data_IF_203402670230
#
_entry.id   IF_203402670230
#
_cell.length_a   1.000
_cell.length_b   1.000
_cell.length_c   1.000
_cell.angle_alpha   90.00
_cell.angle_beta   90.00
_cell.angle_gamma   90.00
#
_symmetry.space_group_name_H-M   'P 1'
#
loop_
_entity.id
_entity.type
_entity.pdbx_description
1 polymer ?
#
# COMPACT_ATOMS: atom_id res chain seq x y z
N UNK A 1 -31.43 18.77 8.35
CA UNK A 1 -31.86 18.46 6.90
C UNK A 1 -31.51 20.23 6.34
N UNK A 2 -30.01 19.96 5.25
CA UNK A 2 -29.37 21.25 4.86
C UNK A 2 -30.33 21.43 3.28
N UNK A 3 -30.40 22.53 2.84
CA UNK A 3 -30.75 22.72 1.39
C UNK A 3 -29.74 23.27 0.75
N UNK A 4 -29.50 23.03 -0.44
CA UNK A 4 -28.18 23.19 -1.44
C UNK A 4 -29.13 23.49 -2.66
N UNK A 5 -29.15 25.07 -3.40
CA UNK A 5 -29.26 25.21 -4.32
C UNK A 5 -28.74 24.71 -5.31
N UNK A 6 -28.76 24.20 -6.09
CA UNK A 6 -28.49 23.93 -7.50
C UNK A 6 -28.88 24.21 -8.92
N UNK A 7 -28.21 24.62 -9.81
CA UNK A 7 -29.28 25.00 -11.14
C UNK A 7 -29.33 23.62 -11.80
N UNK A 8 -30.07 24.05 -12.35
CA UNK A 8 -30.51 22.41 -13.22
C UNK A 8 -29.86 21.59 -14.01
N UNK A 9 -28.48 22.06 -14.74
CA UNK A 9 -27.98 21.35 -15.04
C UNK A 9 -27.18 20.04 -14.48
N UNK A 10 -26.76 20.91 -13.43
CA UNK A 10 -25.85 20.40 -12.28
C UNK A 10 -26.90 19.65 -11.22
N UNK A 11 -28.02 19.29 -11.30
CA UNK A 11 -28.94 18.53 -10.47
C UNK A 11 -29.64 17.86 -11.39
N UNK A 12 -29.28 17.97 -12.86
CA UNK A 12 -30.00 16.52 -13.57
C UNK A 12 -29.00 15.88 -13.69
N UNK A 13 -27.53 16.13 -13.86
CA UNK A 13 -26.34 15.47 -13.96
C UNK A 13 -26.23 14.64 -12.78
N UNK A 14 -26.39 15.28 -11.84
CA UNK A 14 -26.18 14.25 -10.03
C UNK A 14 -27.52 13.32 -9.84
N UNK A 15 -28.17 13.52 -10.91
CA UNK A 15 -30.04 12.93 -10.66
C UNK A 15 -29.88 11.46 -11.15
N UNK A 16 -28.78 11.75 -12.78
CA UNK A 16 -28.57 10.75 -13.65
C UNK A 16 -27.41 9.87 -13.32
N UNK A 17 -26.60 10.04 -12.37
CA UNK A 17 -25.16 9.32 -11.87
C UNK A 17 -26.01 8.38 -10.63
N UNK A 18 -27.14 9.05 -9.95
CA UNK A 18 -27.26 8.75 -8.56
C UNK A 18 -28.08 7.56 -8.93
N UNK A 19 -28.72 7.87 -10.31
CA UNK A 19 -29.81 6.54 -10.71
C UNK A 19 -29.24 5.28 -11.04
N UNK A 20 -27.40 5.64 -11.86
CA UNK A 20 -26.55 4.87 -12.15
C UNK A 20 -25.92 4.23 -11.53
N UNK A 21 -25.92 4.38 -10.30
CA UNK A 21 -24.88 3.74 -8.86
C UNK A 21 -26.15 3.30 -8.31
N UNK A 22 -27.36 3.63 -8.65
CA UNK A 22 -28.23 2.91 -7.50
C UNK A 22 -28.54 3.35 -6.14
N UNK A 23 -28.30 4.78 -5.91
CA UNK A 23 -28.37 5.56 -4.81
C UNK A 23 -29.19 6.86 -4.97
N UNK A 24 -29.57 7.45 -3.98
CA UNK A 24 -30.34 8.42 -3.50
C UNK A 24 -29.16 9.69 -3.95
N UNK A 25 -30.01 10.83 -4.89
CA UNK A 25 -29.33 11.81 -4.64
C UNK A 25 -28.59 12.74 -3.63
N UNK A 26 -29.04 12.19 -2.25
CA UNK A 26 -28.99 13.28 -0.92
C UNK A 26 -27.61 12.26 -0.93
N UNK A 27 -27.65 10.90 -0.47
CA UNK A 27 -26.26 10.00 -0.51
C UNK A 27 -25.24 10.33 -1.95
N UNK A 28 -25.34 10.39 -2.67
CA UNK A 28 -24.62 10.56 -3.76
C UNK A 28 -23.76 12.03 -3.60
N UNK A 29 -24.46 12.93 -3.55
CA UNK A 29 -24.42 14.61 -3.24
C UNK A 29 -23.22 14.78 -1.61
N UNK A 30 -23.74 13.66 -0.53
CA UNK A 30 -22.92 13.50 0.48
C UNK A 30 -21.42 13.35 0.42
N UNK A 31 -21.65 11.92 -0.72
CA UNK A 31 -20.19 11.68 -0.97
C UNK A 31 -19.65 12.18 -1.34
N UNK A 32 -19.91 13.15 -2.67
CA UNK A 32 -18.92 14.15 -3.39
C UNK A 32 -18.80 15.24 -2.94
N UNK A 33 -19.49 15.40 -2.01
CA UNK A 33 -19.11 16.90 -1.23
C UNK A 33 -17.97 16.64 -0.31
N UNK A 34 -17.88 14.99 0.34
CA UNK A 34 -17.12 14.90 1.43
C UNK A 34 -15.88 14.49 0.45
N UNK A 35 -15.49 13.70 -0.61
CA UNK A 35 -14.54 13.68 -1.25
C UNK A 35 -14.10 15.15 -2.13
N UNK A 36 -14.59 15.95 -2.14
CA UNK A 36 -14.24 17.34 -2.67
C UNK A 36 -13.48 17.81 -1.76
N UNK A 37 -13.76 17.86 -0.11
CA UNK A 37 -13.84 18.90 1.13
C UNK A 37 -12.13 17.95 0.99
N UNK A 38 -12.32 16.73 1.32
CA UNK A 38 -10.55 15.95 1.29
C UNK A 38 -9.73 16.16 0.65
N UNK A 39 -10.43 16.14 -0.72
CA UNK A 39 -9.25 16.33 -1.79
C UNK A 39 -8.83 17.82 -1.78
N UNK A 40 -9.72 19.09 -1.33
CA UNK A 40 -9.12 20.20 -0.62
C UNK A 40 -8.10 20.54 0.70
N UNK A 41 -8.43 19.19 1.22
CA UNK A 41 -7.56 19.10 2.46
C UNK A 41 -6.23 18.66 2.17
N UNK A 42 -6.24 17.54 1.52
CA UNK A 42 -4.89 17.02 0.61
C UNK A 42 -4.47 17.87 0.09
N UNK A 43 -4.67 18.69 -1.02
CA UNK A 43 -4.17 19.73 -1.56
C UNK A 43 -3.40 20.73 -0.92
N UNK A 44 -4.07 21.43 0.04
CA UNK A 44 -3.89 22.35 1.45
C UNK A 44 -2.03 21.76 1.88
N UNK A 45 -2.15 20.31 2.56
CA UNK A 45 -1.60 19.73 3.01
C UNK A 45 -0.06 19.61 1.90
N UNK A 46 -0.24 18.93 1.12
CA UNK A 46 0.37 18.79 -0.24
C UNK A 46 1.21 20.03 0.04
N UNK A 47 0.70 21.34 -0.17
CA UNK A 47 1.61 22.33 -1.04
C UNK A 47 2.14 23.18 0.77
N UNK A 48 1.56 23.09 1.46
CA UNK A 48 2.38 23.41 3.21
C UNK A 48 3.70 22.37 3.45
N UNK A 49 3.82 20.72 2.75
CA UNK A 49 4.84 20.33 2.87
C UNK A 49 6.07 20.25 1.76
N UNK A 50 4.94 20.82 0.47
CA UNK A 50 6.33 21.48 -0.44
C UNK A 50 6.90 22.67 0.20
N UNK A 51 6.17 23.93 0.55
CA UNK A 51 6.90 24.93 0.89
C UNK A 51 7.92 24.65 2.22
N UNK A 52 7.63 23.86 3.48
CA UNK A 52 8.63 23.22 4.16
C UNK A 52 9.89 22.90 3.27
N UNK A 53 9.69 22.18 2.72
CA UNK A 53 10.80 21.09 1.88
C UNK A 53 11.59 22.57 1.26
N UNK A 54 11.25 23.21 0.41
CA UNK A 54 11.68 24.31 0.29
C UNK A 54 12.86 25.01 1.14
N UNK A 55 11.68 25.81 2.34
CA UNK A 55 12.39 26.63 3.56
C UNK A 55 13.47 25.85 4.10
N UNK A 56 13.23 24.47 4.23
CA UNK A 56 14.23 23.84 4.85
C UNK A 56 15.71 23.57 4.15
N UNK A 57 15.75 24.11 2.95
CA UNK A 57 16.91 23.96 2.20
C UNK A 57 17.08 22.43 1.72
N UNK A 58 16.49 21.66 2.21
CA UNK A 58 16.86 20.10 2.15
C UNK A 58 17.38 19.97 0.52
N UNK A 59 18.31 19.33 0.30
CA UNK A 59 18.53 19.16 -1.41
C UNK A 59 18.25 17.92 -1.37
N UNK A 60 16.87 17.84 -2.74
CA UNK A 60 16.62 16.74 -3.19
C UNK A 60 17.37 15.84 -3.44
N UNK A 61 17.90 14.80 -2.79
CA UNK A 61 18.69 13.44 -3.06
C UNK A 61 18.11 12.97 -4.27
N UNK A 62 19.34 12.38 -5.07
CA UNK A 62 19.51 11.86 -6.43
C UNK A 62 18.99 10.00 -5.61
N UNK A 63 18.18 9.99 -6.22
CA UNK A 63 17.51 8.28 -6.02
C UNK A 63 18.59 7.31 -5.78
N UNK A 64 19.96 7.17 -6.69
CA UNK A 64 20.56 6.60 -6.61
C UNK A 64 21.53 6.86 -5.39
N UNK A 65 21.71 7.94 -5.12
CA UNK A 65 22.74 8.45 -3.79
C UNK A 65 21.61 7.64 -2.54
N UNK A 66 20.30 7.93 -2.45
CA UNK A 66 19.55 7.46 -1.57
C UNK A 66 19.77 5.49 -1.39
N UNK A 67 19.33 5.22 -2.55
CA UNK A 67 20.04 3.79 -2.52
C UNK A 67 21.38 3.25 -2.15
N UNK A 68 22.24 3.57 -2.19
CA UNK A 68 23.41 3.20 -2.02
C UNK A 68 23.51 3.76 0.31
N UNK A 69 22.73 4.87 0.36
CA UNK A 69 23.07 5.33 1.97
C UNK A 69 21.32 4.43 2.56
N UNK A 70 20.37 3.65 2.06
CA UNK A 70 19.95 2.71 2.66
C UNK A 70 20.46 1.74 2.58
N UNK A 71 21.59 1.13 2.06
CA UNK A 71 21.67 -0.40 1.58
C UNK A 71 20.96 -1.01 1.15
N UNK A 72 19.72 -0.48 -0.44
CA UNK A 72 19.25 -0.94 -1.15
C UNK A 72 19.12 -1.26 -1.87
N UNK A 73 21.07 -1.80 -2.33
CA UNK A 73 21.74 -1.99 -3.73
C UNK A 73 21.43 -3.46 -3.25
N UNK A 74 21.04 -4.45 -4.53
CA UNK A 74 20.96 -5.80 -3.88
C UNK A 74 22.18 -6.32 -4.24
N UNK A 75 23.71 -5.56 -4.71
CA UNK A 75 24.93 -5.85 -5.55
C UNK A 75 25.02 -6.94 -3.26
N UNK A 76 24.84 -6.71 -2.40
CA UNK A 76 25.86 -6.73 -1.43
C UNK A 76 24.89 -8.21 -0.61
N UNK A 77 24.21 -9.60 -1.29
CA UNK A 77 24.09 -10.42 -0.93
C UNK A 77 25.67 -11.45 -0.81
N UNK A 78 26.17 -10.76 0.63
CA UNK A 78 27.28 -11.63 1.49
C UNK A 78 26.66 -12.80 1.52
N UNK A 79 26.54 -14.20 0.80
CA UNK A 79 26.25 -15.25 1.16
C UNK A 79 27.30 -14.98 2.44
N UNK A 80 26.81 -15.54 3.92
CA UNK A 80 28.22 -15.98 4.80
C UNK A 80 27.65 -17.26 4.44
N UNK A 81 29.10 -18.40 4.14
CA UNK A 81 28.73 -19.83 4.55
C UNK A 81 27.82 -19.86 5.56
N UNK A 82 27.28 -20.98 5.80
CA UNK A 82 26.60 -21.29 7.02
C UNK A 82 28.40 -22.67 7.46
N UNK A 83 28.31 -22.60 8.60
CA UNK A 83 29.14 -23.45 9.35
C UNK A 83 29.36 -24.64 9.12
N UNK A 84 30.00 -25.61 8.53
CA UNK A 84 30.03 -26.75 8.27
C UNK A 84 30.16 -27.70 9.27
N UNK A 85 28.67 -27.98 9.84
CA UNK A 85 28.86 -29.00 10.99
C UNK A 85 29.21 -30.52 10.26
N UNK A 86 30.37 -30.96 10.99
CA UNK A 86 31.28 -31.66 10.61
C UNK A 86 30.44 -32.91 11.64
N UNK A 87 29.43 -34.05 10.75
CA UNK A 87 28.44 -35.42 10.86
C UNK A 87 30.02 -36.34 11.64
N UNK A 88 30.31 -36.11 12.55
CA UNK A 88 31.34 -37.53 13.07
C UNK A 88 30.00 -38.57 12.82
N UNK A 89 30.51 -39.80 11.89
CA UNK A 89 29.66 -40.94 11.51
C UNK A 89 29.94 -41.90 12.50
N UNK A 90 29.15 -41.96 13.23
CA UNK A 90 29.24 -43.85 13.82
C UNK A 90 27.64 -44.75 13.63
N UNK A 91 27.80 -45.20 13.06
CA UNK A 91 27.36 -46.11 12.41
C UNK A 91 27.14 -47.24 13.88
N UNK A 92 25.44 -47.63 14.43
CA UNK A 92 25.01 -48.98 14.53
C UNK A 92 23.51 -48.83 14.53
N UNK A 93 23.43 -50.17 13.78
CA UNK A 93 22.08 -51.06 14.26
C UNK A 93 20.79 -50.43 13.24
N UNK A 94 20.36 -50.85 12.69
CA UNK A 94 18.80 -51.49 12.31
C UNK A 94 18.38 -52.04 13.10
N UNK A 95 16.74 -52.69 12.97
CA UNK A 95 15.84 -52.68 11.98
C UNK A 95 14.62 -52.70 11.99
N UNK A 96 14.13 -52.45 10.86
CA UNK A 96 12.43 -52.92 10.61
C UNK A 96 11.61 -52.99 11.56
N UNK A 97 10.53 -51.56 11.00
CA UNK A 97 9.08 -52.14 10.68
C UNK A 97 8.59 -50.61 10.47
N UNK A 98 7.61 -50.91 9.48
CA UNK A 98 6.07 -49.88 9.14
C UNK A 98 6.16 -48.84 9.86
N UNK A 99 5.40 -48.13 8.16
CA UNK A 99 4.40 -47.91 8.11
C UNK A 99 4.52 -47.25 6.79
N UNK A 100 4.11 -48.04 5.54
CA UNK A 100 3.90 -47.38 4.43
C UNK A 100 2.18 -47.16 4.30
N UNK A 101 1.13 -46.40 4.12
CA UNK A 101 -0.11 -46.43 3.78
C UNK A 101 -0.88 -45.64 4.79
N UNK A 102 -2.33 -44.48 4.22
CA UNK A 102 -3.22 -44.10 4.49
C UNK A 102 -2.88 -42.98 5.66
N UNK A 103 -3.07 -42.05 4.75
CA UNK A 103 -5.08 -41.41 4.15
C UNK A 103 -4.60 -40.54 3.90
N UNK A 104 -4.52 -39.90 2.43
CA UNK A 104 -5.41 -39.01 1.61
C UNK A 104 -6.73 -39.55 1.80
N UNK A 105 -7.99 -38.81 2.25
CA UNK A 105 -9.02 -38.27 1.90
C UNK A 105 -10.01 -38.02 2.86
#
# INVERSE_FOLDING_TARGET
>A
MTTLELDNETSTLLAEMAKQEHTTLAQLANRLLTECLEDWQDAQAADKAYQRHLDSGEITHNLDDMVKEFGLDRSATTVHPLPTATLANTAAKAPLSARCALACK
#
